data_IF_593368547838
#
_entry.id   IF_593368547838
#
_cell.length_a   1.000
_cell.length_b   1.000
_cell.length_c   1.000
_cell.angle_alpha   90.00
_cell.angle_beta   90.00
_cell.angle_gamma   90.00
#
_symmetry.space_group_name_H-M   'P 1'
#
loop_
_entity.id
_entity.type
_entity.pdbx_description
1 polymer ?
#
# COMPACT_ATOMS: atom_id res chain seq x y z
N UNK A 1 29.61 6.61 -29.89
CA UNK A 1 30.72 6.52 -29.54
C UNK A 1 30.47 6.06 -28.04
N UNK A 2 30.86 4.71 -27.62
CA UNK A 2 30.82 4.35 -25.92
C UNK A 2 32.47 4.40 -25.73
N UNK A 3 32.19 5.51 -25.02
CA UNK A 3 33.39 6.33 -24.11
C UNK A 3 33.19 5.22 -22.73
N UNK A 4 34.19 5.36 -22.61
CA UNK A 4 35.02 4.30 -21.20
C UNK A 4 33.98 4.12 -19.78
N UNK A 5 33.42 3.44 -20.04
CA UNK A 5 32.52 2.74 -18.16
C UNK A 5 33.41 2.20 -17.56
N UNK A 6 34.58 2.77 -16.99
CA UNK A 6 35.10 2.73 -16.13
C UNK A 6 34.49 3.88 -14.95
N UNK A 7 33.45 3.23 -14.28
CA UNK A 7 33.13 3.96 -13.12
C UNK A 7 34.14 4.22 -12.27
N UNK A 8 34.03 6.00 -11.80
CA UNK A 8 34.90 6.71 -11.07
C UNK A 8 35.08 5.37 -9.94
N UNK A 9 34.18 4.68 -9.36
CA UNK A 9 34.39 3.88 -8.08
C UNK A 9 35.57 2.69 -8.88
N UNK A 10 35.32 2.29 -10.16
CA UNK A 10 36.30 1.24 -10.58
C UNK A 10 37.69 1.75 -10.45
N UNK A 11 38.00 3.04 -10.91
CA UNK A 11 38.94 3.89 -10.64
C UNK A 11 39.97 3.95 -10.02
N UNK A 12 39.04 4.55 -8.40
CA UNK A 12 39.42 4.48 -7.12
C UNK A 12 39.68 3.12 -6.71
N UNK A 13 38.87 1.90 -6.08
CA UNK A 13 39.47 0.80 -6.79
C UNK A 13 40.25 0.17 -7.15
N UNK A 14 40.45 0.35 -8.42
CA UNK A 14 42.31 -0.08 -9.10
C UNK A 14 43.30 0.96 -8.41
N UNK A 15 43.00 2.33 -7.62
CA UNK A 15 44.24 2.95 -7.27
C UNK A 15 44.65 2.54 -5.77
N UNK A 16 43.37 2.26 -5.10
CA UNK A 16 43.81 1.48 -3.69
C UNK A 16 43.94 -0.01 -3.56
N UNK A 17 44.12 -0.36 -4.43
CA UNK A 17 44.33 -1.89 -4.39
C UNK A 17 45.97 -2.07 -4.86
N UNK A 18 46.04 -0.70 -5.54
CA UNK A 18 47.79 -0.35 -6.37
C UNK A 18 48.52 0.17 -5.27
N UNK A 19 47.80 0.64 -4.30
CA UNK A 19 48.38 1.34 -3.30
C UNK A 19 48.79 0.60 -2.34
N UNK A 20 47.94 -0.31 -2.11
CA UNK A 20 48.38 -1.62 -1.30
C UNK A 20 49.12 -2.31 -1.51
N UNK A 21 49.10 -2.86 -3.07
CA UNK A 21 49.88 -3.47 -3.27
C UNK A 21 51.48 -2.85 -3.32
N UNK A 22 51.84 -1.59 -3.14
CA UNK A 22 52.86 -1.03 -3.17
C UNK A 22 53.25 -0.70 -1.65
N UNK A 23 52.83 -0.76 -0.93
CA UNK A 23 53.02 -0.72 0.67
C UNK A 23 53.78 -1.85 1.53
N UNK A 24 53.80 -2.83 0.71
CA UNK A 24 54.74 -3.80 1.55
C UNK A 24 56.09 -3.60 1.74
N UNK A 25 56.42 -3.72 2.75
CA UNK A 25 57.82 -2.88 2.81
C UNK A 25 58.95 -4.21 2.32
N UNK A 26 59.27 -3.99 1.75
CA UNK A 26 60.61 -5.48 1.27
C UNK A 26 61.68 -5.47 2.63
N UNK A 27 61.58 -6.59 3.30
CA UNK A 27 62.61 -6.94 4.18
C UNK A 27 62.84 -8.49 4.62
N UNK A 28 63.61 -9.36 3.05
CA UNK A 28 64.84 -9.65 3.20
C UNK A 28 65.25 -10.69 2.07
N UNK A 29 66.42 -9.93 2.01
CA UNK A 29 67.15 -10.92 0.65
C UNK A 29 67.33 -12.16 1.06
N UNK A 30 67.12 -13.14 -0.11
CA UNK A 30 67.68 -14.49 0.21
C UNK A 30 66.70 -15.26 -1.27
N UNK A 31 67.79 -15.13 -2.08
CA UNK A 31 68.10 -16.58 -3.05
C UNK A 31 67.05 -16.43 -4.60
N UNK A 32 67.81 -15.77 -5.63
CA UNK A 32 67.73 -15.94 -6.99
C UNK A 32 66.84 -17.44 -7.30
N UNK A 33 65.20 -16.79 -7.88
CA UNK A 33 64.37 -17.58 -8.34
C UNK A 33 63.26 -17.02 -8.44
N UNK A 34 62.79 -16.67 -9.09
CA UNK A 34 61.54 -16.13 -9.74
C UNK A 34 60.27 -16.10 -8.48
N UNK A 35 60.56 -14.56 -8.40
CA UNK A 35 59.52 -14.15 -7.18
C UNK A 35 58.14 -14.22 -8.07
N UNK A 36 57.57 -14.86 -7.91
CA UNK A 36 55.93 -14.91 -8.31
C UNK A 36 55.18 -14.56 -7.81
N UNK A 37 54.64 -13.33 -7.50
CA UNK A 37 53.49 -12.80 -6.57
C UNK A 37 52.42 -14.24 -5.69
N UNK A 38 52.79 -14.40 -4.70
CA UNK A 38 52.06 -15.10 -3.65
C UNK A 38 50.80 -14.93 -3.42
N UNK A 39 50.29 -13.80 -3.56
CA UNK A 39 49.15 -12.89 -3.47
C UNK A 39 47.80 -13.84 -4.09
N UNK A 40 46.94 -14.38 -3.04
CA UNK A 40 46.16 -15.19 -3.52
C UNK A 40 46.18 -16.59 -3.60
N UNK A 41 47.50 -17.35 -2.55
CA UNK A 41 47.67 -18.71 -2.78
C UNK A 41 47.25 -18.94 -1.11
N UNK A 42 46.94 -17.81 -0.20
CA UNK A 42 46.01 -17.77 1.20
C UNK A 42 45.00 -17.62 1.20
N UNK A 43 43.68 -18.12 1.71
CA UNK A 43 42.56 -17.74 1.71
C UNK A 43 42.27 -16.62 2.70
N UNK A 44 43.06 -15.91 3.37
CA UNK A 44 42.79 -14.62 4.19
C UNK A 44 43.49 -13.30 3.31
N UNK A 45 44.29 -13.42 2.23
CA UNK A 45 44.11 -12.81 1.03
C UNK A 45 42.53 -12.06 0.36
N UNK A 46 41.99 -12.85 0.40
CA UNK A 46 40.59 -12.81 -0.02
C UNK A 46 39.34 -11.90 1.04
N UNK A 47 40.06 -12.06 2.76
CA UNK A 47 39.66 -11.15 3.41
C UNK A 47 39.75 -9.85 2.85
N UNK A 48 40.89 -9.70 3.04
CA UNK A 48 41.24 -8.00 2.13
C UNK A 48 40.48 -7.00 1.55
N UNK A 49 40.20 -8.12 0.29
CA UNK A 49 39.37 -7.80 -1.01
C UNK A 49 37.82 -7.21 -0.15
N UNK A 50 37.74 -8.15 0.74
CA UNK A 50 36.36 -8.37 1.08
C UNK A 50 36.06 -7.08 2.07
N UNK A 51 36.92 -6.84 2.62
CA UNK A 51 37.14 -5.69 3.78
C UNK A 51 37.29 -4.18 3.26
N UNK A 52 37.86 -4.39 1.87
CA UNK A 52 38.15 -2.81 1.17
C UNK A 52 36.92 -2.62 0.23
N UNK A 53 36.78 -3.80 -0.32
CA UNK A 53 35.21 -3.52 -1.11
C UNK A 53 33.97 -3.16 -0.34
N UNK A 54 33.89 -3.53 0.87
CA UNK A 54 33.02 -2.57 1.81
C UNK A 54 33.30 -1.33 2.47
N UNK A 55 34.86 -1.15 2.77
CA UNK A 55 35.39 0.02 3.00
C UNK A 55 35.26 1.02 2.19
N UNK A 56 35.36 0.66 0.88
CA UNK A 56 35.25 1.73 -0.27
C UNK A 56 33.61 1.91 -1.25
N UNK A 57 33.06 0.76 -0.91
CA UNK A 57 31.46 1.01 -1.14
C UNK A 57 31.33 1.75 0.07
N UNK A 58 31.03 2.16 1.23
CA UNK A 58 30.52 2.51 2.24
C UNK A 58 31.40 4.35 1.95
N UNK A 59 32.26 4.26 1.90
CA UNK A 59 33.14 5.42 1.64
C UNK A 59 32.88 6.50 0.28
N UNK A 60 32.21 5.53 -0.38
CA UNK A 60 31.37 5.78 -2.06
C UNK A 60 30.11 6.29 -1.24
N UNK A 61 29.48 5.71 -0.92
CA UNK A 61 28.11 5.92 -0.20
C UNK A 61 28.35 7.58 0.73
N UNK A 62 29.09 7.36 1.47
CA UNK A 62 29.36 8.84 2.41
C UNK A 62 29.95 9.83 1.73
N UNK A 63 30.21 9.73 0.40
CA UNK A 63 30.62 10.96 -0.75
C UNK A 63 29.51 10.89 -1.11
N UNK A 64 28.75 10.65 -1.96
CA UNK A 64 27.50 10.31 -2.31
C UNK A 64 26.41 11.50 -1.70
N UNK A 65 26.22 10.99 -0.28
CA UNK A 65 25.17 11.49 0.54
C UNK A 65 25.66 12.61 0.76
N UNK A 66 26.96 13.26 0.72
CA UNK A 66 27.52 14.70 1.44
C UNK A 66 27.05 15.28 0.17
N UNK A 67 27.42 14.89 -1.37
CA UNK A 67 27.24 15.87 -2.51
C UNK A 67 25.70 16.17 -2.69
N UNK A 68 24.69 14.82 -2.25
CA UNK A 68 23.26 15.47 -2.40
C UNK A 68 22.93 16.15 -1.58
N UNK A 69 23.25 15.93 -0.27
CA UNK A 69 23.00 17.66 0.99
C UNK A 69 23.66 17.98 0.71
N UNK A 70 24.66 18.89 -0.40
CA UNK A 70 25.31 20.07 -0.58
C UNK A 70 24.38 20.58 -1.77
N UNK A 71 23.71 19.68 -2.26
CA UNK A 71 22.88 20.25 -3.83
C UNK A 71 21.08 20.54 -3.29
N UNK A 72 20.89 19.76 -1.78
CA UNK A 72 19.63 20.12 -1.33
C UNK A 72 19.68 21.14 -1.00
N UNK A 73 20.70 21.17 -0.18
CA UNK A 73 20.93 22.92 0.32
C UNK A 73 20.73 24.21 0.09
N UNK A 74 21.48 23.71 -1.57
CA UNK A 74 21.26 24.99 -2.74
C UNK A 74 20.23 24.90 -2.52
N UNK A 75 19.31 23.87 -3.36
CA UNK A 75 17.82 23.51 -4.58
C UNK A 75 16.75 24.46 -2.58
N UNK A 76 16.76 24.60 -1.81
CA UNK A 76 16.35 24.94 -0.80
C UNK A 76 16.56 26.12 -0.89
N UNK A 77 17.62 26.75 -1.10
CA UNK A 77 18.04 28.05 -1.05
C UNK A 77 17.46 29.13 -2.33
N UNK A 78 17.74 28.73 -3.37
CA UNK A 78 17.80 29.05 -4.71
C UNK A 78 16.22 28.88 -5.33
N UNK A 79 16.02 27.43 -4.77
CA UNK A 79 14.16 27.20 -5.96
C UNK A 79 13.38 27.58 -5.08
N UNK A 80 12.06 28.30 -4.93
CA UNK A 80 11.17 28.35 -4.09
C UNK A 80 10.51 27.20 -4.23
N UNK A 81 10.17 26.52 -4.77
CA UNK A 81 9.43 25.19 -5.41
C UNK A 81 9.95 23.77 -4.50
N UNK A 82 10.60 24.02 -4.09
CA UNK A 82 11.89 22.68 -3.40
C UNK A 82 11.51 22.89 -2.10
N UNK A 83 11.12 22.23 -1.55
CA UNK A 83 10.45 22.19 0.07
C UNK A 83 11.44 21.73 0.90
N UNK A 84 11.34 21.60 2.54
CA UNK A 84 11.97 20.66 3.29
C UNK A 84 11.95 19.45 2.99
N UNK A 85 10.63 19.15 2.87
CA UNK A 85 10.38 17.90 2.86
C UNK A 85 10.50 16.85 1.37
N UNK A 86 10.99 17.61 0.49
CA UNK A 86 11.64 17.01 -0.60
C UNK A 86 12.88 17.01 -0.64
N UNK A 87 13.70 16.41 0.50
CA UNK A 87 15.06 15.96 0.76
C UNK A 87 15.19 14.66 1.18
N UNK A 88 16.21 14.46 0.77
CA UNK A 88 16.35 12.67 1.12
C UNK A 88 16.10 12.27 2.54
N UNK A 89 16.83 13.02 3.00
CA UNK A 89 16.13 12.85 4.45
C UNK A 89 15.04 12.90 4.98
N UNK A 90 14.47 13.64 4.66
CA UNK A 90 13.01 13.59 4.69
C UNK A 90 11.73 12.57 4.00
N UNK A 91 12.43 12.10 2.79
CA UNK A 91 11.47 11.22 2.39
C UNK A 91 12.24 9.73 2.53
N UNK A 92 13.62 9.79 3.49
CA UNK A 92 13.96 8.29 4.02
C UNK A 92 13.36 8.13 5.74
N UNK A 93 12.82 8.86 6.21
CA UNK A 93 12.35 9.53 7.33
C UNK A 93 10.83 7.92 7.86
N UNK A 94 11.63 7.50 8.68
CA UNK A 94 10.67 6.75 8.86
C UNK A 94 8.98 7.07 8.84
N UNK A 95 9.21 8.43 9.56
CA UNK A 95 7.83 9.36 9.50
C UNK A 95 7.03 9.30 8.01
N UNK A 96 8.17 9.24 7.09
CA UNK A 96 7.48 9.19 6.10
C UNK A 96 7.44 7.67 4.67
N UNK A 97 7.41 6.70 6.03
CA UNK A 97 6.77 5.61 5.25
C UNK A 97 5.47 5.52 5.14
N UNK A 98 4.89 4.65 4.51
CA UNK A 98 3.89 4.06 4.75
C UNK A 98 2.98 2.98 5.59
N UNK A 99 3.66 2.35 6.01
CA UNK A 99 3.30 1.76 7.86
C UNK A 99 3.97 2.99 8.79
N UNK A 100 4.02 3.96 8.73
CA UNK A 100 3.93 5.17 9.63
C UNK A 100 2.63 6.04 9.17
N UNK A 101 2.16 6.15 8.76
CA UNK A 101 1.23 6.89 7.87
C UNK A 101 0.24 6.23 7.90
N UNK A 102 -0.09 4.99 8.00
CA UNK A 102 -1.54 3.59 8.34
C UNK A 102 -1.23 3.94 9.69
N UNK A 103 -0.23 3.61 10.86
CA UNK A 103 -0.22 3.24 12.06
C UNK A 103 -0.43 4.54 13.04
N UNK A 104 -0.10 6.26 12.74
CA UNK A 104 -0.02 6.55 13.14
C UNK A 104 -0.68 8.61 12.85
N UNK A 105 -1.00 8.04 11.39
CA UNK A 105 -1.76 9.18 10.68
C UNK A 105 -0.35 10.18 10.48
N UNK A 106 -1.00 11.43 9.30
CA UNK A 106 -0.42 12.35 8.99
C UNK A 106 -0.50 13.43 9.68
N UNK A 107 -1.89 14.13 10.70
CA UNK A 107 -1.38 15.28 11.29
C UNK A 107 -2.60 14.63 12.71
N UNK A 108 -1.92 15.15 13.33
CA UNK A 108 -0.98 16.07 14.05
C UNK A 108 0.40 14.94 14.31
N UNK A 109 1.10 15.34 14.13
CA UNK A 109 2.79 14.60 13.64
C UNK A 109 2.74 14.00 15.32
N UNK A 110 3.17 12.88 15.28
CA UNK A 110 3.08 11.46 16.31
C UNK A 110 4.10 12.36 17.73
N UNK A 111 3.84 12.62 18.52
CA UNK A 111 4.48 12.94 19.73
C UNK A 111 4.29 11.51 20.27
N UNK A 112 5.59 10.77 20.91
CA UNK A 112 5.72 9.87 21.70
C UNK A 112 5.59 9.93 23.54
N UNK A 113 5.65 10.98 23.70
CA UNK A 113 5.39 11.85 25.00
C UNK A 113 3.22 11.93 25.13
N UNK A 114 2.91 12.03 24.54
CA UNK A 114 1.65 12.36 24.37
C UNK A 114 0.89 10.99 24.85
N UNK A 115 0.25 11.16 25.56
CA UNK A 115 -0.22 9.92 26.14
C UNK A 115 -1.96 9.57 25.40
N UNK A 116 -2.07 10.80 24.76
CA UNK A 116 -3.24 10.75 23.92
C UNK A 116 -3.28 9.72 22.55
N UNK A 117 -2.33 9.85 22.02
CA UNK A 117 -1.91 9.70 20.89
C UNK A 117 -0.98 8.18 20.74
N UNK A 118 -0.57 7.34 21.84
CA UNK A 118 -0.56 6.21 22.42
C UNK A 118 -1.82 5.48 22.36
N UNK A 119 -3.32 6.33 22.67
CA UNK A 119 -4.07 5.69 23.16
C UNK A 119 -5.37 5.79 21.85
N UNK A 120 -4.72 6.37 20.78
CA UNK A 120 -5.50 6.88 19.11
C UNK A 120 -5.61 5.52 18.70
N UNK A 121 -7.09 5.65 18.37
CA UNK A 121 -6.93 4.31 17.05
C UNK A 121 -7.21 5.12 15.70
N UNK A 122 -6.06 4.61 14.51
CA UNK A 122 -6.68 5.13 12.88
C UNK A 122 -7.20 3.83 12.77
N UNK A 123 -7.64 4.69 11.63
CA UNK A 123 -8.91 3.82 10.75
C UNK A 123 -8.98 4.69 9.30
N UNK A 124 -8.27 3.88 8.48
CA UNK A 124 -7.89 4.12 7.17
C UNK A 124 -8.77 3.52 6.19
N UNK A 125 -7.98 2.92 5.75
CA UNK A 125 -8.56 1.48 4.51
C UNK A 125 -9.91 1.09 5.03
N UNK A 126 -9.84 0.60 6.68
CA UNK A 126 -11.09 0.01 6.92
C UNK A 126 -12.47 0.58 6.67
N UNK A 127 -12.07 1.75 6.36
CA UNK A 127 -13.57 2.41 6.18
C UNK A 127 -14.11 2.01 4.94
N UNK A 128 -13.71 1.89 4.02
CA UNK A 128 -13.83 1.40 2.64
C UNK A 128 -13.82 0.23 2.64
N UNK A 129 -12.71 -1.12 3.07
CA UNK A 129 -12.73 -2.26 3.08
C UNK A 129 -13.90 -3.22 3.78
N UNK A 130 -14.49 -2.82 4.72
CA UNK A 130 -15.09 -3.47 5.76
C UNK A 130 -16.50 -3.24 5.23
N UNK A 131 -17.05 -2.32 4.11
CA UNK A 131 -18.29 -1.98 3.58
C UNK A 131 -18.37 -3.21 2.10
N UNK A 132 -17.28 -3.10 1.79
CA UNK A 132 -17.16 -4.04 0.08
C UNK A 132 -17.28 -5.30 0.93
N UNK A 133 -17.20 -6.05 1.72
CA UNK A 133 -17.25 -7.23 1.86
C UNK A 133 -18.77 -7.65 1.77
N UNK A 134 -19.36 -6.89 1.35
CA UNK A 134 -20.90 -6.96 1.09
C UNK A 134 -20.63 -6.95 -0.67
N UNK A 135 -19.95 -6.57 -0.97
CA UNK A 135 -19.94 -6.88 -2.60
C UNK A 135 -19.24 -7.24 -3.57
N UNK A 136 -18.03 -8.04 -2.43
CA UNK A 136 -16.68 -8.80 -2.50
C UNK A 136 -16.21 -9.77 -1.22
N UNK A 137 -16.66 -10.85 -1.26
CA UNK A 137 -16.69 -11.56 -0.01
C UNK A 137 -15.28 -12.10 0.79
N UNK A 138 -14.78 -12.01 -0.81
CA UNK A 138 -13.71 -13.02 -0.84
C UNK A 138 -12.56 -11.89 -0.33
N UNK A 139 -12.76 -10.63 -0.01
CA UNK A 139 -11.56 -9.70 0.62
C UNK A 139 -11.63 -10.61 2.10
N UNK A 140 -12.58 -10.99 2.74
CA UNK A 140 -12.76 -11.20 3.75
C UNK A 140 -12.13 -12.93 3.97
N UNK A 141 -11.97 -13.56 2.75
CA UNK A 141 -11.59 -15.29 2.61
C UNK A 141 -13.19 -15.74 2.47
N UNK A 142 -14.30 -15.19 2.28
CA UNK A 142 -15.40 -15.85 2.49
C UNK A 142 -15.78 -16.25 1.07
N UNK A 143 -15.80 -17.52 0.96
CA UNK A 143 -16.42 -18.45 -0.45
C UNK A 143 -17.91 -18.09 -0.35
N UNK A 144 -18.07 -16.96 -0.66
CA UNK A 144 -19.62 -16.89 -1.05
C UNK A 144 -20.06 -15.49 -1.93
N UNK A 145 -21.00 -15.49 -2.43
CA UNK A 145 -21.20 -14.49 -4.01
C UNK A 145 -21.51 -13.12 -3.06
N UNK A 146 -21.09 -12.10 -4.18
CA UNK A 146 -21.33 -10.91 -3.40
C UNK A 146 -22.91 -10.20 -3.26
N UNK A 147 -23.77 -9.54 -3.21
CA UNK A 147 -24.79 -9.24 -3.03
C UNK A 147 -25.60 -8.85 -4.56
N UNK A 148 -24.51 -8.42 -5.86
CA UNK A 148 -24.98 -8.15 -6.98
C UNK A 148 -25.13 -9.36 -7.75
N UNK A 149 -23.73 -10.27 -7.51
CA UNK A 149 -23.95 -11.56 -8.35
C UNK A 149 -25.03 -12.90 -7.80
N UNK A 150 -25.66 -12.27 -6.57
CA UNK A 150 -26.75 -13.10 -5.90
C UNK A 150 -28.05 -12.42 -6.79
N UNK A 151 -28.58 -11.30 -6.46
CA UNK A 151 -29.28 -10.44 -6.96
C UNK A 151 -29.23 -10.95 -8.73
N UNK A 152 -28.25 -11.43 -9.62
CA UNK A 152 -27.92 -11.64 -10.62
C UNK A 152 -28.71 -13.05 -11.07
N UNK A 153 -28.40 -14.08 -10.14
CA UNK A 153 -28.70 -15.42 -10.14
C UNK A 153 -30.09 -15.39 -10.12
N UNK A 154 -30.56 -15.14 -8.93
CA UNK A 154 -31.75 -15.10 -8.21
C UNK A 154 -33.09 -14.40 -9.53
N UNK A 155 -32.44 -13.17 -9.90
CA UNK A 155 -33.33 -13.04 -11.36
C UNK A 155 -33.32 -14.30 -12.69
N UNK A 156 -32.46 -14.64 -12.72
CA UNK A 156 -32.23 -15.54 -13.72
C UNK A 156 -32.78 -16.50 -13.93
N UNK A 157 -33.42 -16.56 -12.77
CA UNK A 157 -34.64 -18.27 -12.27
C UNK A 157 -35.97 -17.18 -12.96
N UNK A 158 -35.99 -16.50 -12.78
CA UNK A 158 -37.20 -15.81 -13.44
C UNK A 158 -37.66 -15.85 -14.76
N UNK A 159 -38.79 -16.13 -15.40
CA UNK A 159 -39.02 -15.82 -16.49
C UNK A 159 -39.23 -14.09 -17.07
N UNK A 160 -39.01 -13.71 -17.69
CA UNK A 160 -38.47 -12.51 -18.51
C UNK A 160 -39.89 -11.50 -18.05
N UNK A 161 -40.95 -11.69 -17.88
CA UNK A 161 -41.90 -10.91 -17.77
C UNK A 161 -41.60 -10.82 -16.05
N UNK A 162 -41.51 -11.85 -15.19
CA UNK A 162 -41.41 -11.66 -14.25
C UNK A 162 -40.25 -10.64 -13.42
N UNK A 163 -39.29 -10.70 -14.57
CA UNK A 163 -37.87 -10.37 -14.08
C UNK A 163 -38.22 -8.72 -14.46
N UNK A 164 -38.86 -8.49 -15.48
CA UNK A 164 -39.06 -6.62 -15.36
C UNK A 164 -39.93 -5.92 -14.79
N UNK A 165 -40.64 -7.02 -13.56
CA UNK A 165 -41.68 -6.80 -12.65
C UNK A 165 -40.76 -6.62 -11.79
N UNK A 166 -39.70 -7.27 -10.83
CA UNK A 166 -39.10 -7.31 -9.75
C UNK A 166 -37.63 -5.99 -10.19
N UNK A 167 -37.38 -6.08 -10.97
CA UNK A 167 -36.30 -5.36 -10.81
C UNK A 167 -36.48 -4.13 -11.38
N UNK A 168 -38.05 -3.15 -11.56
CA UNK A 168 -39.02 -1.90 -11.73
C UNK A 168 -38.63 -1.31 -10.48
N UNK A 169 -38.86 -1.88 -9.32
CA UNK A 169 -38.90 -1.60 -7.62
C UNK A 169 -38.19 -2.35 -7.05
N UNK A 170 -36.55 -1.67 -7.14
CA UNK A 170 -35.83 -3.19 -5.57
C UNK A 170 -35.96 -1.93 -4.35
N UNK A 171 -36.92 -2.55 -3.36
CA UNK A 171 -36.75 -2.24 -2.00
C UNK A 171 -35.83 -2.29 -0.96
N UNK A 172 -35.14 -1.76 -0.59
CA UNK A 172 -33.55 -2.11 0.80
C UNK A 172 -34.05 -1.47 2.13
N UNK A 173 -33.88 -2.01 2.93
CA UNK A 173 -33.96 -1.97 4.41
C UNK A 173 -32.95 -2.88 5.47
N UNK A 174 -33.15 -2.68 6.87
CA UNK A 174 -31.82 -2.98 7.38
C UNK A 174 -30.88 -2.13 7.69
N UNK A 175 -30.25 -1.84 9.09
CA UNK A 175 -29.59 -1.25 9.75
C UNK A 175 -28.35 -0.65 8.64
N UNK A 176 -27.66 -1.50 7.96
CA UNK A 176 -26.52 -1.65 7.52
C UNK A 176 -26.76 -0.30 5.68
N UNK A 177 -27.77 -0.71 5.66
CA UNK A 177 -28.19 0.45 4.72
C UNK A 177 -28.22 1.32 4.78
N UNK A 178 -27.72 2.05 5.95
CA UNK A 178 -27.56 3.59 6.45
C UNK A 178 -26.29 4.27 6.07
N UNK A 179 -25.00 3.05 5.20
CA UNK A 179 -23.93 3.12 5.25
C UNK A 179 -24.06 4.39 4.03
N UNK A 180 -23.21 5.31 4.64
CA UNK A 180 -23.17 6.38 3.28
C UNK A 180 -22.30 5.80 2.09
N UNK A 181 -23.22 6.28 0.60
CA UNK A 181 -22.70 5.88 -0.21
C UNK A 181 -23.42 4.42 -1.23
N UNK A 182 -23.80 3.51 -0.52
CA UNK A 182 -24.64 2.69 -0.52
C UNK A 182 -25.69 2.13 -1.60
N UNK A 183 -26.40 3.39 -1.43
CA UNK A 183 -27.23 3.22 -2.86
C UNK A 183 -27.13 3.63 -4.08
N UNK A 184 -26.12 4.61 -3.82
CA UNK A 184 -25.35 4.77 -5.51
C UNK A 184 -24.53 3.76 -5.70
N UNK A 185 -24.30 3.09 -5.39
CA UNK A 185 -23.14 1.70 -5.44
C UNK A 185 -23.71 0.52 -6.01
N UNK A 186 -24.94 0.32 -5.05
CA UNK A 186 -25.97 -0.51 -5.90
C UNK A 186 -26.71 -0.07 -7.10
N UNK A 187 -26.93 1.12 -7.00
CA UNK A 187 -27.72 1.32 -8.53
C UNK A 187 -26.95 1.33 -9.86
N UNK A 188 -25.51 1.82 -9.20
CA UNK A 188 -24.61 1.45 -10.23
C UNK A 188 -24.44 -0.19 -10.65
N UNK A 189 -24.21 -0.57 -9.88
CA UNK A 189 -24.07 -2.05 -9.56
C UNK A 189 -24.64 -3.32 -10.22
N UNK A 190 -26.09 -2.93 -9.88
CA UNK A 190 -27.13 -3.86 -10.25
C UNK A 190 -27.38 -2.85 -11.71
N UNK A 191 -27.86 -1.79 -11.88
CA UNK A 191 -27.43 -1.75 -13.70
C UNK A 191 -26.79 -2.24 -14.30
N UNK A 192 -25.50 -2.56 -13.95
CA UNK A 192 -23.97 -3.42 -14.75
C UNK A 192 -24.70 -4.20 -15.46
N UNK A 193 -25.45 -5.03 -14.50
CA UNK A 193 -25.68 -6.64 -14.75
C UNK A 193 -27.54 -6.39 -15.21
N UNK A 194 -27.81 -5.38 -15.18
CA UNK A 194 -29.05 -5.68 -16.51
C UNK A 194 -29.30 -5.37 -17.84
N UNK A 195 -30.06 -5.65 -18.94
CA UNK A 195 -30.23 -5.37 -20.11
C UNK A 195 -30.16 -3.86 -19.88
N UNK A 196 -29.61 -3.04 -21.02
CA UNK A 196 -29.77 -1.72 -21.07
C UNK A 196 -30.99 -1.30 -21.34
N UNK A 197 -31.29 -0.13 -20.79
CA UNK A 197 -32.63 0.54 -21.05
C UNK A 197 -33.80 -0.14 -19.66
N UNK A 198 -33.67 -1.11 -18.81
CA UNK A 198 -34.36 -1.84 -18.00
C UNK A 198 -34.59 -0.85 -16.95
N UNK A 199 -36.00 -0.59 -16.69
CA UNK A 199 -36.32 0.09 -15.50
C UNK A 199 -35.74 0.05 -13.89
N UNK A 200 -34.73 0.67 -13.53
CA UNK A 200 -34.43 -0.14 -11.95
C UNK A 200 -34.87 1.61 -11.33
N UNK A 201 -35.67 1.23 -10.43
CA UNK A 201 -35.42 2.36 -9.37
C UNK A 201 -35.24 1.58 -8.01
N UNK A 202 -34.49 2.03 -6.98
CA UNK A 202 -34.13 1.73 -5.69
C UNK A 202 -34.89 2.49 -5.13
N UNK A 203 -35.56 1.78 -3.81
CA UNK A 203 -36.48 2.42 -3.03
C UNK A 203 -35.85 2.32 -1.47
N UNK A 204 -35.28 3.30 -0.81
CA UNK A 204 -34.35 3.04 1.05
C UNK A 204 -35.88 3.29 1.51
N UNK A 205 -35.62 2.40 2.77
CA UNK A 205 -36.64 2.25 3.74
C UNK A 205 -36.52 3.94 4.05
N UNK A 206 -37.49 4.28 5.32
CA UNK A 206 -38.06 5.35 5.96
C UNK A 206 -36.98 5.27 7.17
N UNK A 207 -37.43 4.00 7.96
CA UNK A 207 -36.35 3.78 8.92
C UNK A 207 -36.36 2.18 9.04
N UNK A 208 -35.02 1.92 8.11
CA UNK A 208 -34.55 0.85 7.89
C UNK A 208 -34.19 0.29 9.01
N UNK A 209 -34.21 0.38 10.14
CA UNK A 209 -33.94 -0.41 11.66
C UNK A 209 -35.31 -0.61 12.03
N UNK A 210 -36.23 -0.22 11.95
CA UNK A 210 -37.93 -0.02 12.88
C UNK A 210 -38.34 -0.31 12.10
N UNK A 211 -38.62 -0.34 10.92
CA UNK A 211 -39.66 -0.46 9.78
C UNK A 211 -40.15 -1.96 9.46
N UNK A 212 -39.70 -3.11 9.91
CA UNK A 212 -39.66 -4.05 10.01
C UNK A 212 -40.58 -4.67 11.08
N UNK A 213 -40.39 -4.06 12.48
CA UNK A 213 -41.29 -3.69 13.81
C UNK A 213 -42.55 -3.14 13.60
N UNK A 214 -42.31 -2.01 12.79
CA UNK A 214 -43.50 -1.39 12.21
C UNK A 214 -44.56 -1.90 11.55
N UNK A 215 -43.87 -2.55 10.65
CA UNK A 215 -44.49 -3.61 9.23
C UNK A 215 -45.41 -5.08 10.24
N UNK A 216 -44.64 -5.07 10.88
CA UNK A 216 -45.49 -6.23 11.93
C UNK A 216 -46.43 -6.30 12.64
N UNK A 217 -46.12 -4.71 13.54
CA UNK A 217 -46.58 -4.29 14.49
C UNK A 217 -48.25 -3.77 14.04
N UNK A 218 -48.33 -3.51 12.53
CA UNK A 218 -49.16 -2.71 11.94
C UNK A 218 -50.27 -4.11 11.19
N UNK A 219 -49.04 -5.51 10.92
CA UNK A 219 -50.24 -6.53 10.61
C UNK A 219 -50.88 -7.02 11.19
N UNK A 220 -50.27 -7.12 12.73
CA UNK A 220 -51.09 -7.81 13.53
C UNK A 220 -51.97 -7.35 14.29
N UNK A 221 -52.47 -6.16 13.30
CA UNK A 221 -53.94 -5.61 13.86
C UNK A 221 -54.74 -5.70 12.84
N UNK A 222 -54.33 -6.37 11.93
CA UNK A 222 -55.11 -7.13 10.41
C UNK A 222 -56.18 -8.02 10.89
N UNK A 223 -57.30 -8.17 10.38
CA UNK A 223 -58.28 -8.99 10.22
C UNK A 223 -57.50 -10.72 9.42
N UNK A 224 -56.36 -10.26 8.36
CA UNK A 224 -56.06 -11.54 7.91
C UNK A 224 -55.21 -12.45 9.06
N UNK A 225 -53.92 -11.55 10.30
CA UNK A 225 -53.70 -12.29 11.39
C UNK A 225 -54.54 -12.83 11.98
N UNK A 226 -55.69 -12.55 12.28
CA UNK A 226 -56.51 -13.30 12.90
C UNK A 226 -57.08 -14.28 12.45
N UNK A 227 -56.85 -14.34 11.36
CA UNK A 227 -58.15 -15.43 10.58
C UNK A 227 -56.94 -16.94 10.38
N UNK A 228 -55.12 -16.53 10.65
CA UNK A 228 -53.93 -16.97 10.37
C UNK A 228 -53.52 -18.07 12.22
N UNK A 229 -54.08 -17.28 12.90
CA UNK A 229 -53.48 -17.29 14.59
C UNK A 229 -54.88 -18.09 14.97
#
# INVERSE_FOLDING_TARGET
>A
QLSDRRSHASQLRMKSIANLASDTPQQKRRRRGQDEDTFGMDDNDWSIYKEISKEEDAWEEEEEHSQLKEYETKLLRYDPTFLPEHTFDAKNSVKNSLLFMFTRGVAPPYDPEDFAQIHQLHVNIERIRVPEALFQPSILGLDQAGIVETFGDIISRFNEEQRKKMVQSVFITGGHTQTPGLLNRLNISLRSILPAGSPLKIIHAKDPVLDAWHGAAMWARTNDFKNHV
#
